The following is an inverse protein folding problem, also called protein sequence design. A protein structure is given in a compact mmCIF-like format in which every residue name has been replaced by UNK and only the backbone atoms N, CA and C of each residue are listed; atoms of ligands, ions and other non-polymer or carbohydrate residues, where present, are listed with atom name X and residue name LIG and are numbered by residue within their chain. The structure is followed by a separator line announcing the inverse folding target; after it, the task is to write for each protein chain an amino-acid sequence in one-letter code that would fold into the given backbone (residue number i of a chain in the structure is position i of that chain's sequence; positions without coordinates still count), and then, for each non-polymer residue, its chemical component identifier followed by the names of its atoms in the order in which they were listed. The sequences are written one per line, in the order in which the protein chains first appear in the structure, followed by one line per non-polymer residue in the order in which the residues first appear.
data_IF_652248505536
#
_entry.id   IF_652248505536
#
_cell.length_a   1.000
_cell.length_b   1.000
_cell.length_c   1.000
_cell.angle_alpha   90.00
_cell.angle_beta   90.00
_cell.angle_gamma   90.00
#
_symmetry.space_group_name_H-M   'P 1'
#
loop_
_entity.id
_entity.type
_entity.pdbx_description
1 polymer ?
#
# COMPACT_ATOMS: atom_id res chain seq x y z
N UNK A 1 -29.79 -27.43 5.35
CA UNK A 1 -28.96 -26.77 3.76
C UNK A 1 -29.12 -27.77 2.54
N UNK A 2 -29.94 -27.93 1.72
CA UNK A 2 -29.55 -29.19 0.57
C UNK A 2 -28.03 -28.62 -0.53
N UNK A 3 -27.24 -29.47 -0.81
CA UNK A 3 -26.14 -29.55 -1.65
C UNK A 3 -26.65 -28.48 -2.64
N UNK A 4 -27.81 -28.83 -3.13
CA UNK A 4 -28.22 -27.73 -4.95
C UNK A 4 -28.31 -26.19 -4.49
N UNK A 5 -28.95 -25.79 -3.14
CA UNK A 5 -28.59 -24.49 -2.76
C UNK A 5 -27.76 -24.14 -2.59
N UNK A 6 -26.30 -24.90 -1.73
CA UNK A 6 -24.83 -24.00 -1.86
C UNK A 6 -24.44 -24.09 -2.97
N UNK A 7 -24.54 -25.33 -3.95
CA UNK A 7 -24.13 -24.94 -5.62
C UNK A 7 -24.87 -23.56 -6.70
N UNK A 8 -25.58 -23.40 -5.96
CA UNK A 8 -26.72 -22.47 -6.78
C UNK A 8 -26.29 -20.66 -6.21
N UNK A 9 -26.27 -21.01 -4.92
CA UNK A 9 -25.92 -19.66 -4.30
C UNK A 9 -23.90 -19.06 -4.73
N UNK A 10 -23.03 -20.49 -4.64
CA UNK A 10 -21.74 -20.33 -5.46
C UNK A 10 -21.46 -19.88 -6.62
N UNK A 11 -22.67 -20.01 -7.66
CA UNK A 11 -22.41 -19.74 -8.78
C UNK A 11 -23.08 -18.33 -9.17
N UNK A 12 -23.99 -17.63 -8.29
CA UNK A 12 -24.47 -16.38 -8.33
C UNK A 12 -23.86 -15.30 -7.37
N UNK A 13 -23.27 -16.01 -6.68
CA UNK A 13 -21.39 -15.24 -6.38
C UNK A 13 -20.91 -15.27 -7.15
N UNK A 14 -20.23 -14.96 -8.49
CA UNK A 14 -19.38 -14.61 -9.88
C UNK A 14 -17.98 -14.22 -8.87
N UNK A 15 -18.16 -14.28 -7.47
CA UNK A 15 -16.95 -14.14 -7.09
C UNK A 15 -15.68 -15.40 -6.36
N UNK A 16 -14.93 -15.54 -7.70
CA UNK A 16 -14.22 -16.45 -7.64
C UNK A 16 -13.22 -16.13 -6.40
N UNK A 17 -13.34 -16.80 -5.32
CA UNK A 17 -12.20 -16.29 -4.06
C UNK A 17 -11.01 -16.98 -4.67
N UNK A 18 -10.63 -17.63 -5.15
CA UNK A 18 -9.13 -18.41 -5.99
C UNK A 18 -8.69 -17.19 -6.89
N UNK A 19 -9.37 -16.24 -6.92
CA UNK A 19 -8.98 -15.03 -7.90
C UNK A 19 -8.55 -13.70 -7.06
N UNK A 20 -9.24 -13.53 -5.85
CA UNK A 20 -9.29 -13.32 -4.95
C UNK A 20 -8.20 -13.45 -4.16
N UNK A 21 -7.93 -14.86 -3.54
CA UNK A 21 -6.51 -15.11 -3.28
C UNK A 21 -5.14 -14.92 -3.39
N UNK A 22 -5.38 -15.55 -4.61
CA UNK A 22 -4.06 -15.31 -5.60
C UNK A 22 -3.58 -13.72 -5.78
N UNK A 23 -4.57 -12.55 -6.21
CA UNK A 23 -4.13 -11.44 -6.21
C UNK A 23 -3.51 -10.84 -4.76
N UNK A 24 -4.61 -10.94 -3.59
CA UNK A 24 -3.72 -10.84 -2.05
C UNK A 24 -2.44 -11.33 -2.09
N UNK A 25 -2.28 -12.69 -2.52
CA UNK A 25 -0.71 -13.29 -2.20
C UNK A 25 -0.03 -12.33 -3.13
N UNK A 26 0.01 -12.16 -4.47
CA UNK A 26 0.47 -10.93 -5.41
C UNK A 26 1.02 -9.39 -4.61
N UNK A 27 0.08 -9.38 -3.95
CA UNK A 27 -0.27 -7.80 -2.99
C UNK A 27 0.75 -7.91 -2.18
N UNK A 28 0.87 -8.72 -1.00
CA UNK A 28 1.65 -9.05 0.06
C UNK A 28 3.46 -9.49 -0.44
N UNK A 29 3.18 -10.31 -1.62
CA UNK A 29 5.18 -9.95 -2.05
C UNK A 29 5.19 -8.94 -2.52
N UNK A 30 4.60 -7.84 -3.12
CA UNK A 30 4.60 -6.34 -3.85
C UNK A 30 4.73 -5.68 -2.44
N UNK A 31 4.30 -5.85 -1.48
CA UNK A 31 4.71 -4.63 0.07
C UNK A 31 6.11 -5.14 -0.10
N UNK A 32 6.65 -6.51 0.34
CA UNK A 32 7.73 -6.63 0.58
C UNK A 32 8.57 -6.56 0.25
N UNK A 33 8.94 -6.57 -1.34
CA UNK A 33 9.12 -6.10 -2.08
C UNK A 33 9.48 -4.74 -2.39
N UNK A 34 8.83 -3.94 -2.01
CA UNK A 34 8.46 -2.47 -2.24
C UNK A 34 9.17 -2.22 -0.73
N UNK A 35 9.02 -2.68 0.07
CA UNK A 35 9.63 -1.96 1.34
C UNK A 35 10.98 -2.25 1.77
N UNK A 36 11.81 -3.36 1.07
CA UNK A 36 13.05 -3.88 0.72
C UNK A 36 14.24 -2.99 -0.01
N UNK A 37 13.34 -2.53 -1.56
CA UNK A 37 14.02 -1.80 -2.19
C UNK A 37 13.82 -0.13 -1.20
N UNK A 38 13.19 0.51 -1.06
CA UNK A 38 13.02 1.39 -0.14
C UNK A 38 13.71 1.67 1.03
N UNK A 39 14.32 0.79 1.67
CA UNK A 39 15.02 0.43 2.80
C UNK A 39 16.46 0.25 1.96
N UNK A 40 17.12 -0.33 0.60
CA UNK A 40 17.96 -0.03 -0.12
C UNK A 40 18.29 1.40 -0.26
N UNK A 41 17.14 1.69 -1.18
CA UNK A 41 17.47 3.28 -1.47
C UNK A 41 17.94 4.25 -0.34
N UNK A 42 17.00 4.06 0.74
CA UNK A 42 17.42 4.90 2.04
C UNK A 42 18.56 4.87 2.56
N UNK A 43 19.50 3.85 2.59
CA UNK A 43 20.49 3.37 3.11
C UNK A 43 21.18 4.03 2.16
N UNK A 44 21.59 3.74 0.61
CA UNK A 44 22.33 4.65 -0.42
C UNK A 44 22.35 5.91 -0.43
N UNK A 45 21.46 6.48 -0.30
CA UNK A 45 21.14 8.19 -0.07
C UNK A 45 21.63 8.33 1.60
N UNK A 46 21.67 7.47 2.31
CA UNK A 46 22.52 7.66 3.70
C UNK A 46 24.39 7.90 3.39
N UNK A 47 24.58 6.93 2.91
CA UNK A 47 25.93 6.48 2.68
C UNK A 47 26.54 8.09 1.60
N UNK A 48 26.00 8.12 0.54
CA UNK A 48 26.13 9.60 -0.18
C UNK A 48 25.98 11.07 0.22
N UNK A 49 25.35 10.76 1.24
CA UNK A 49 24.93 12.21 1.99
C UNK A 49 23.36 12.93 1.15
N UNK A 50 22.75 12.32 0.67
CA UNK A 50 21.50 12.41 -0.50
C UNK A 50 20.16 12.40 0.67
N UNK A 51 19.06 13.30 0.42
CA UNK A 51 18.41 13.09 0.80
C UNK A 51 17.38 12.06 0.36
N UNK A 52 16.41 11.46 1.18
CA UNK A 52 15.47 10.49 1.55
C UNK A 52 13.55 11.38 0.61
N UNK A 53 13.73 12.38 0.46
CA UNK A 53 12.56 13.02 0.23
C UNK A 53 11.72 12.20 -0.96
N UNK A 54 12.63 11.94 -1.99
CA UNK A 54 11.89 10.94 -3.12
C UNK A 54 11.35 9.70 -2.76
N UNK A 55 12.10 8.78 -2.32
CA UNK A 55 11.77 7.99 -1.42
C UNK A 55 10.66 7.78 -0.71
N UNK A 56 10.51 8.39 0.43
CA UNK A 56 9.60 8.85 1.43
C UNK A 56 8.47 9.31 0.84
N UNK A 57 8.17 9.95 0.05
CA UNK A 57 7.09 9.82 -0.90
C UNK A 57 6.19 9.57 -1.46
N UNK A 58 6.89 7.90 -2.08
CA UNK A 58 6.72 7.03 -2.34
C UNK A 58 6.64 6.34 -1.32
N UNK A 59 6.97 5.84 -0.56
CA UNK A 59 6.32 4.99 0.47
C UNK A 59 5.29 5.51 1.44
N UNK A 60 5.45 6.66 2.08
CA UNK A 60 3.94 7.13 2.30
C UNK A 60 2.82 7.07 1.69
N UNK A 61 2.91 7.01 0.23
CA UNK A 61 2.06 7.71 -0.74
C UNK A 61 1.25 6.17 -0.86
N UNK A 62 2.27 5.05 -0.65
CA UNK A 62 1.60 3.61 -0.86
C UNK A 62 1.09 3.10 0.18
N UNK A 63 1.85 3.68 1.71
CA UNK A 63 0.97 3.58 2.61
C UNK A 63 -0.11 4.34 2.91
N UNK A 64 -0.05 5.11 2.10
CA UNK A 64 -1.53 5.80 2.33
C UNK A 64 -2.91 5.12 1.41
N UNK A 65 -2.50 4.62 0.23
CA UNK A 65 -3.26 3.81 -0.28
C UNK A 65 -3.61 3.03 -0.06
N UNK A 66 -3.19 1.75 0.86
CA UNK A 66 -2.96 0.43 1.43
C UNK A 66 -4.00 0.33 2.93
N UNK A 67 -3.86 1.84 3.14
CA UNK A 67 -4.65 2.21 4.26
C UNK A 67 -5.72 2.36 4.08
N UNK A 68 -6.15 2.76 2.85
CA UNK A 68 -7.56 3.51 2.40
C UNK A 68 -7.88 1.92 1.60
N UNK A 69 -7.72 1.01 1.14
CA UNK A 69 -7.97 -0.11 1.01
C UNK A 69 -8.34 -0.83 1.75
N UNK A 70 -7.79 -0.98 2.95
CA UNK A 70 -7.87 -1.48 4.47
C UNK A 70 -8.95 -0.96 4.48
N UNK A 71 -9.16 0.60 4.60
CA UNK A 71 -10.60 1.44 5.45
C UNK A 71 -12.05 1.14 4.55
N UNK A 72 -11.52 0.72 3.25
CA UNK A 72 -12.78 0.97 2.52
C UNK A 72 -13.85 -0.77 2.47
N UNK A 73 -12.74 -1.93 3.13
CA UNK A 73 -12.70 -2.97 3.12
C UNK A 73 -13.13 -3.78 4.79
N UNK A 74 -12.43 -2.83 6.04
CA UNK A 74 -12.99 -3.31 7.45
C UNK A 74 -13.50 -2.29 8.28
N UNK A 75 -13.32 -1.18 7.54
CA UNK A 75 -14.19 0.11 8.20
C UNK A 75 -13.35 0.86 9.11
N UNK A 76 -12.33 0.36 9.83
CA UNK A 76 -11.60 0.30 10.98
C UNK A 76 -11.12 2.03 11.10
N UNK A 77 -11.38 3.00 11.70
CA UNK A 77 -11.32 4.10 12.35
C UNK A 77 -9.72 4.40 12.22
N UNK A 78 -8.97 3.41 12.54
CA UNK A 78 -7.13 3.66 13.10
C UNK A 78 -6.71 3.22 11.22
N UNK A 79 -6.92 2.69 10.56
CA UNK A 79 -6.97 2.69 9.33
C UNK A 79 -7.47 4.25 8.62
N UNK A 80 -8.54 4.41 9.06
CA UNK A 80 -8.80 6.56 8.10
C UNK A 80 -7.33 7.03 8.83
N UNK A 81 -7.40 6.65 9.89
CA UNK A 81 -6.49 7.92 10.54
C UNK A 81 -4.87 7.55 9.55
N UNK A 82 -4.52 6.76 9.84
CA UNK A 82 -2.98 5.96 9.24
C UNK A 82 -2.93 6.52 7.70
N UNK A 83 -4.20 6.41 6.95
CA UNK A 83 -4.33 6.68 5.56
C UNK A 83 -4.17 8.30 5.85
N UNK A 84 -4.75 8.95 6.07
CA UNK A 84 -4.33 10.79 6.11
C UNK A 84 -3.36 10.94 6.55
N UNK A 85 -2.66 10.61 8.03
CA UNK A 85 -1.58 10.59 8.44
C UNK A 85 -0.27 10.21 7.22
N UNK A 86 -0.48 8.88 6.65
CA UNK A 86 0.50 8.95 5.63
C UNK A 86 0.51 9.92 4.40
N UNK A 87 -0.73 9.78 3.87
CA UNK A 87 -1.10 10.98 2.94
C UNK A 87 -0.61 12.92 3.58
N UNK A 88 -0.82 13.08 4.14
CA UNK A 88 -0.60 14.40 4.37
C UNK A 88 1.34 14.54 4.55
N UNK A 89 1.97 13.23 5.33
CA UNK A 89 3.43 12.90 5.23
C UNK A 89 3.85 12.81 3.68
N UNK A 90 3.27 11.94 3.06
CA UNK A 90 3.77 12.15 1.22
C UNK A 90 3.91 13.22 0.62
N UNK A 91 2.73 14.01 0.80
CA UNK A 91 2.42 15.73 0.51
C UNK A 91 3.95 16.30 0.79
N UNK A 92 3.88 16.03 1.90
CA UNK A 92 5.30 16.95 2.53
C UNK A 92 6.23 16.42 2.02
N UNK A 93 6.60 15.44 1.91
CA UNK A 93 8.11 14.93 1.60
C UNK A 93 8.08 15.22 -0.07
N UNK A 94 6.94 15.37 -0.95
CA UNK A 94 7.09 15.52 -2.23
C UNK A 94 7.33 16.91 -2.47
N UNK A 95 6.88 18.04 -1.84
CA UNK A 95 6.70 19.57 -1.63
C UNK A 95 8.96 19.79 -1.41
N UNK A 96 8.95 18.77 -0.38
CA UNK A 96 10.43 18.87 0.13
C UNK A 96 11.16 18.53 -1.51
N UNK A 97 11.23 17.42 -1.90
CA UNK A 97 11.59 16.41 -2.74
C UNK A 97 11.65 17.84 -4.18
N UNK A 98 11.22 18.47 -4.28
CA UNK A 98 10.57 19.38 -5.51
C UNK A 98 11.44 20.56 -5.00
N UNK A 99 11.20 21.15 -3.82
CA UNK A 99 12.06 22.73 -3.51
C UNK A 99 13.56 22.28 -3.07
N UNK A 100 14.35 21.03 -2.88
CA UNK A 100 15.43 20.46 -2.77
C UNK A 100 15.74 19.31 -3.14
N UNK A 101 15.77 19.84 -4.61
CA UNK A 101 16.37 18.83 -5.54
C UNK A 101 17.66 18.41 -5.07
N UNK A 102 18.07 17.16 -4.90
CA UNK A 102 18.92 16.73 -4.97
C UNK A 102 19.96 16.67 -6.13
N UNK A 103 21.25 16.82 -5.97
CA UNK A 103 21.95 17.02 -7.08
C UNK A 103 22.42 15.23 -7.71
#
# INVERSE_FOLDING_TARGET
MKREEILKKSRLEDCDEGKEYIEGRGRYYGEIVFAILAAILMIYNLFHGHTNHQVFTLFWGFLAAEGFGKYRTGKSKGELIVTICAGVASICYLILSIMSPTP
#
